data_IF_342903094153
#
_entry.id   IF_342903094153
#
_cell.length_a   1.000
_cell.length_b   1.000
_cell.length_c   1.000
_cell.angle_alpha   90.00
_cell.angle_beta   90.00
_cell.angle_gamma   90.00
#
_symmetry.space_group_name_H-M   'P 1'
#
loop_
_entity.id
_entity.type
_entity.pdbx_description
1 polymer ?
#
# COMPACT_ATOMS: atom_id res chain seq x y z
N UNK A 1 13.98 8.87 -31.14
CA UNK A 1 13.10 8.52 -30.47
C UNK A 1 12.73 7.79 -29.16
N UNK A 2 14.10 7.36 -28.62
CA UNK A 2 14.04 6.84 -27.23
C UNK A 2 13.91 7.73 -26.00
N UNK A 3 13.87 8.93 -26.21
CA UNK A 3 13.79 10.12 -24.98
C UNK A 3 12.40 10.87 -24.93
N UNK A 4 11.43 10.33 -26.27
CA UNK A 4 10.12 10.52 -26.05
C UNK A 4 9.38 9.80 -25.28
N UNK A 5 9.91 8.28 -25.43
CA UNK A 5 9.07 6.96 -24.87
C UNK A 5 9.10 6.78 -23.52
N UNK A 6 10.46 7.92 -22.78
CA UNK A 6 11.28 7.80 -21.55
C UNK A 6 11.03 8.57 -20.84
N UNK A 7 10.26 10.15 -21.50
CA UNK A 7 10.01 10.98 -20.77
C UNK A 7 8.53 11.18 -19.88
N UNK A 8 7.75 10.24 -21.27
CA UNK A 8 5.82 9.49 -21.28
C UNK A 8 6.16 8.71 -19.51
N UNK A 9 6.55 7.51 -19.57
CA UNK A 9 6.81 6.75 -18.85
C UNK A 9 7.47 7.39 -17.34
N UNK A 10 8.69 8.59 -17.15
CA UNK A 10 8.67 8.96 -16.11
C UNK A 10 7.45 10.00 -15.99
N UNK A 11 6.69 10.34 -16.63
CA UNK A 11 5.27 11.50 -16.79
C UNK A 11 5.14 10.42 -15.61
N UNK A 12 4.20 9.09 -16.18
CA UNK A 12 3.17 8.34 -15.88
C UNK A 12 3.52 8.00 -14.00
N UNK A 13 4.63 7.81 -14.07
CA UNK A 13 5.34 6.94 -13.00
C UNK A 13 5.54 8.27 -12.12
N UNK A 14 5.76 9.58 -12.29
CA UNK A 14 5.50 10.40 -11.32
C UNK A 14 3.88 10.79 -11.15
N UNK A 15 3.11 10.93 -11.60
CA UNK A 15 1.73 11.24 -11.56
C UNK A 15 1.59 9.71 -10.56
N UNK A 16 1.74 8.50 -10.74
CA UNK A 16 1.52 7.16 -9.96
C UNK A 16 2.24 7.15 -8.30
N UNK A 17 3.73 7.89 -8.44
CA UNK A 17 4.19 8.35 -7.14
C UNK A 17 3.44 9.19 -6.16
N UNK A 18 2.71 10.11 -7.05
CA UNK A 18 2.42 11.72 -6.60
C UNK A 18 1.12 10.88 -6.04
N UNK A 19 0.29 10.21 -6.70
CA UNK A 19 -1.19 9.62 -5.99
C UNK A 19 -0.82 8.94 -5.36
N UNK A 20 0.19 7.88 -5.34
CA UNK A 20 0.44 6.83 -3.89
C UNK A 20 0.73 7.62 -2.49
N UNK A 21 1.52 8.55 -3.01
CA UNK A 21 1.94 10.10 -1.97
C UNK A 21 0.05 10.25 -1.58
N UNK A 22 -0.64 10.82 -1.89
CA UNK A 22 -1.78 11.21 -1.64
C UNK A 22 -2.67 10.23 -0.92
N UNK A 23 -2.87 9.29 -1.10
CA UNK A 23 -3.30 7.94 -0.64
C UNK A 23 -2.46 8.03 0.25
N UNK A 24 -1.44 7.79 0.79
CA UNK A 24 -0.76 7.66 2.21
C UNK A 24 -0.87 8.57 3.09
N UNK A 25 -0.75 10.19 2.82
CA UNK A 25 -1.54 10.82 3.79
C UNK A 25 -2.59 11.33 4.00
N UNK A 26 -3.78 10.73 3.38
CA UNK A 26 -4.98 10.98 3.39
C UNK A 26 -5.66 9.62 3.76
N UNK A 27 -4.90 8.28 4.12
CA UNK A 27 -5.27 7.30 4.84
C UNK A 27 -6.23 7.70 6.12
N UNK A 28 -6.05 8.79 7.39
CA UNK A 28 -6.92 9.09 8.10
C UNK A 28 -8.65 9.25 7.89
N UNK A 29 -8.39 10.21 6.90
CA UNK A 29 -10.29 10.17 5.68
C UNK A 29 -10.14 9.15 4.99
N UNK A 30 -9.68 8.02 4.30
CA UNK A 30 -10.27 7.49 3.05
C UNK A 30 -10.07 6.31 3.95
N UNK A 31 -10.25 5.91 4.92
CA UNK A 31 -10.19 4.49 5.54
C UNK A 31 -11.51 3.42 5.51
N UNK A 32 -12.84 4.89 5.37
CA UNK A 32 -14.05 4.25 5.28
C UNK A 32 -14.26 4.18 3.71
N UNK A 33 -13.55 4.76 2.53
CA UNK A 33 -13.77 4.63 1.28
C UNK A 33 -13.20 3.61 0.65
N UNK A 34 -13.89 2.44 -0.26
CA UNK A 34 -13.88 1.35 -0.80
C UNK A 34 -14.71 1.01 -2.13
N UNK A 35 -13.58 0.60 -2.66
CA UNK A 35 -13.62 -0.24 -4.11
C UNK A 35 -14.80 -1.80 -4.27
N UNK A 36 -15.72 -1.76 -4.58
CA UNK A 36 -16.17 -3.08 -4.47
C UNK A 36 -16.35 -3.84 -5.81
N UNK A 37 -15.87 -4.07 -6.34
CA UNK A 37 -15.62 -5.34 -7.85
C UNK A 37 -16.60 -6.48 -7.82
N UNK A 38 -16.79 -6.81 -7.04
CA UNK A 38 -18.15 -8.30 -6.51
C UNK A 38 -18.01 -7.91 -4.99
N UNK A 39 -19.02 -9.11 -4.60
CA UNK A 39 -19.91 -9.28 -2.95
C UNK A 39 -18.58 -9.96 -2.04
N UNK A 40 -17.37 -10.27 -2.85
CA UNK A 40 -16.43 -11.11 -2.40
C UNK A 40 -15.13 -10.07 -2.51
N UNK A 41 -15.03 -9.23 -3.20
CA UNK A 41 -13.87 -8.45 -3.44
C UNK A 41 -13.52 -7.03 -3.09
N UNK A 42 -13.29 -6.42 -2.64
CA UNK A 42 -13.12 -5.12 -1.91
C UNK A 42 -11.35 -4.50 -2.13
N UNK A 43 -11.68 -3.59 -2.39
CA UNK A 43 -10.19 -2.62 -1.69
C UNK A 43 -10.17 -1.36 -1.21
N UNK A 44 -9.49 -1.22 -0.75
CA UNK A 44 -9.29 0.08 0.20
C UNK A 44 -8.11 0.71 0.39
N UNK A 45 -7.91 1.47 0.71
CA UNK A 45 -6.32 1.91 1.74
C UNK A 45 -6.85 2.09 3.38
N UNK A 46 -6.41 0.99 3.76
CA UNK A 46 -6.48 0.96 5.27
C UNK A 46 -4.92 0.94 6.28
N UNK A 47 -4.11 1.66 7.48
CA UNK A 47 -3.41 2.04 7.77
C UNK A 47 -2.26 1.79 6.65
N UNK A 48 -2.13 2.48 6.13
CA UNK A 48 -0.84 3.21 5.17
C UNK A 48 -0.85 1.63 4.04
N UNK A 49 -1.95 0.52 4.18
CA UNK A 49 -1.34 -0.63 3.10
C UNK A 49 -2.88 0.26 1.72
N UNK A 50 -2.30 -0.86 0.85
CA UNK A 50 -3.77 -1.40 -0.47
C UNK A 50 -4.08 -2.55 0.35
N UNK A 51 -5.43 -2.56 0.81
CA UNK A 51 -6.39 -3.82 0.98
C UNK A 51 -6.85 -4.69 0.43
N UNK A 52 -6.89 -5.46 0.38
CA UNK A 52 -7.71 -6.35 -0.51
C UNK A 52 -8.31 -7.41 0.10
N UNK A 53 -9.90 -7.66 0.60
CA UNK A 53 -10.41 -8.16 1.38
C UNK A 53 -12.01 -8.58 0.87
N UNK A 54 -12.71 -9.58 1.32
CA UNK A 54 -14.12 -10.21 1.02
C UNK A 54 -14.91 -9.52 1.29
N UNK A 55 -14.81 -9.38 3.15
CA UNK A 55 -16.14 -9.27 3.56
C UNK A 55 -16.21 -7.81 3.72
N UNK A 56 -17.14 -6.97 3.64
CA UNK A 56 -17.73 -5.61 4.03
C UNK A 56 -17.81 -5.15 5.32
N UNK A 57 -18.57 -6.39 5.82
CA UNK A 57 -19.50 -5.79 7.61
C UNK A 57 -18.14 -5.83 8.42
N UNK A 58 -16.77 -6.86 8.32
CA UNK A 58 -15.62 -7.44 9.09
C UNK A 58 -14.19 -6.32 8.35
N UNK A 59 -14.15 -5.99 7.03
CA UNK A 59 -13.44 -5.28 6.53
C UNK A 59 -12.01 -5.83 6.56
N UNK A 60 -10.99 -5.08 6.29
CA UNK A 60 -9.43 -5.80 6.00
C UNK A 60 -9.15 -6.40 7.61
N UNK A 61 -9.01 -7.30 7.64
CA UNK A 61 -8.88 -8.29 9.01
C UNK A 61 -7.39 -8.02 9.32
N UNK A 62 -7.05 -7.33 10.28
CA UNK A 62 -5.67 -7.41 11.33
C UNK A 62 -6.16 -7.52 12.78
N UNK A 63 -5.13 -8.45 13.41
CA UNK A 63 -4.91 -8.59 14.45
C UNK A 63 -4.60 -10.25 14.54
N UNK A 64 -4.80 -10.88 15.62
CA UNK A 64 -4.46 -12.34 15.47
C UNK A 64 -5.72 -12.73 16.58
N UNK A 65 -6.39 -13.87 15.99
CA UNK A 65 -7.51 -14.90 16.24
C UNK A 65 -7.07 -15.65 17.74
N UNK A 66 -6.68 -14.94 18.58
CA UNK A 66 -6.67 -15.39 20.43
C UNK A 66 -8.26 -16.02 20.36
N UNK A 67 -8.27 -16.88 20.55
CA UNK A 67 -9.26 -18.02 21.11
C UNK A 67 -8.75 -18.82 22.23
N UNK A 68 -8.49 -17.65 23.22
CA UNK A 68 -7.75 -18.12 24.58
C UNK A 68 -8.92 -17.85 25.34
N UNK A 69 -8.75 -19.03 26.35
CA UNK A 69 -10.09 -19.33 27.38
C UNK A 69 -9.62 -17.97 28.57
N UNK A 70 -10.68 -16.91 28.89
CA UNK A 70 -10.63 -16.39 29.95
C UNK A 70 -9.68 -15.61 30.89
N UNK A 71 -8.20 -15.07 30.36
CA UNK A 71 -7.49 -14.25 30.75
C UNK A 71 -6.44 -13.72 30.11
N UNK A 72 -6.48 -12.86 29.80
CA UNK A 72 -5.85 -11.80 29.14
C UNK A 72 -6.06 -10.24 29.24
N UNK A 73 -6.03 -9.48 30.36
CA UNK A 73 -6.53 -7.89 30.52
C UNK A 73 -5.47 -7.08 30.43
N UNK A 74 -3.32 -8.03 30.12
CA UNK A 74 -2.43 -7.28 29.93
C UNK A 74 -1.05 -6.98 28.76
N UNK A 75 -2.03 -8.80 27.63
CA UNK A 75 -1.42 -7.84 26.49
C UNK A 75 -1.68 -6.95 25.37
N UNK A 76 -1.10 -5.44 26.04
CA UNK A 76 -0.29 -4.50 25.04
C UNK A 76 0.67 -4.97 24.14
N UNK A 77 -0.40 -5.72 23.14
CA UNK A 77 1.00 -6.32 21.54
C UNK A 77 1.15 -4.95 20.85
N UNK A 78 1.98 -3.96 21.95
CA UNK A 78 2.87 -3.04 20.91
C UNK A 78 3.10 -3.37 19.11
N UNK A 79 2.10 -3.12 18.79
CA UNK A 79 2.05 -2.93 17.05
C UNK A 79 3.49 -2.04 16.92
N UNK A 80 4.45 -2.42 17.06
CA UNK A 80 5.39 -1.45 17.15
C UNK A 80 6.30 -0.93 15.63
N UNK A 81 5.92 -2.07 14.71
CA UNK A 81 5.76 -1.83 13.77
C UNK A 81 5.31 -1.71 12.67
N UNK A 82 4.02 -2.44 13.71
CA UNK A 82 3.11 -2.52 12.51
C UNK A 82 3.10 -3.16 10.88
N UNK A 83 1.58 -3.52 10.51
CA UNK A 83 2.10 -4.58 9.08
C UNK A 83 2.54 -3.72 8.24
N UNK A 84 3.19 -2.59 8.67
CA UNK A 84 3.09 -1.41 7.17
C UNK A 84 4.67 -1.62 7.03
N UNK A 85 5.63 -2.83 7.13
CA UNK A 85 6.34 -2.94 6.97
C UNK A 85 6.08 -4.52 5.66
N UNK A 86 5.71 -4.44 5.05
CA UNK A 86 5.17 -5.34 4.23
C UNK A 86 4.23 -6.41 3.23
N UNK A 87 3.60 -7.20 3.15
CA UNK A 87 2.99 -7.97 2.32
C UNK A 87 2.27 -8.37 3.39
N UNK A 88 0.65 -8.45 3.86
CA UNK A 88 0.80 -9.16 5.05
C UNK A 88 -1.23 -9.76 4.27
N UNK A 89 -0.72 -11.22 4.11
CA UNK A 89 -1.79 -12.00 4.06
C UNK A 89 -2.58 -12.84 4.98
N UNK A 90 -3.83 -12.78 4.78
CA UNK A 90 -4.20 -14.00 6.39
C UNK A 90 -6.09 -14.13 5.21
N UNK A 91 -6.16 -16.33 5.76
CA UNK A 91 -7.03 -16.36 5.35
C UNK A 91 -7.94 -17.13 6.96
N UNK A 92 -8.89 -17.26 6.55
CA UNK A 92 -9.45 -17.77 7.83
C UNK A 92 -11.10 -18.55 7.47
N UNK A 93 -11.19 -19.86 7.63
CA UNK A 93 -12.42 -20.16 7.84
C UNK A 93 -12.91 -20.64 9.43
N UNK A 94 -14.30 -19.99 9.57
CA UNK A 94 -15.37 -20.38 10.64
C UNK A 94 -15.87 -21.71 10.49
N UNK A 95 -15.80 -21.93 12.07
CA UNK A 95 -16.60 -23.23 12.37
C UNK A 95 -18.08 -23.74 10.85
N UNK A 96 -18.86 -22.20 11.04
CA UNK A 96 -20.01 -22.28 10.55
C UNK A 96 -20.42 -21.95 8.65
N UNK A 97 -18.16 -22.78 8.52
CA UNK A 97 -18.29 -22.50 6.83
C UNK A 97 -17.69 -20.94 6.38
N UNK A 98 -18.70 -19.66 6.81
CA UNK A 98 -17.95 -18.62 6.64
C UNK A 98 -16.27 -18.06 6.40
N UNK A 99 -16.09 -17.82 5.23
CA UNK A 99 -14.44 -17.60 4.79
C UNK A 99 -14.25 -16.11 4.95
N UNK A 100 -13.05 -15.39 5.70
CA UNK A 100 -12.42 -13.84 5.57
C UNK A 100 -10.76 -14.31 5.40
N UNK A 101 -10.96 -13.95 4.23
CA UNK A 101 -9.27 -13.50 3.57
C UNK A 101 -9.08 -11.55 3.89
N UNK A 102 -8.08 -11.63 3.68
CA UNK A 102 -7.61 -10.04 3.50
C UNK A 102 -5.78 -9.80 3.40
N UNK A 103 -5.63 -9.20 2.04
CA UNK A 103 -4.27 -8.72 1.57
C UNK A 103 -4.09 -7.65 1.85
N UNK A 104 -3.10 -7.70 2.70
CA UNK A 104 -2.60 -5.84 2.23
C UNK A 104 -1.19 -5.89 1.61
N UNK A 105 -0.94 -4.70 1.19
CA UNK A 105 0.94 -4.21 0.37
C UNK A 105 0.82 -2.98 1.04
N UNK A 106 1.82 -2.66 1.87
CA UNK A 106 2.39 -1.37 1.92
C UNK A 106 2.14 -0.14 0.82
N UNK A 107 1.82 0.86 0.89
CA UNK A 107 2.09 1.79 0.41
C UNK A 107 3.25 2.52 -0.08
N UNK A 108 4.46 1.85 0.70
CA UNK A 108 5.87 1.85 0.04
C UNK A 108 5.88 1.35 -1.03
N UNK A 109 5.79 -0.08 -1.03
CA UNK A 109 6.19 -0.65 -2.25
C UNK A 109 5.88 -0.09 -3.52
N UNK A 110 4.64 0.64 -3.32
CA UNK A 110 4.17 0.81 -4.97
C UNK A 110 4.64 2.72 -4.68
N UNK A 111 5.30 3.21 -4.06
CA UNK A 111 5.72 4.75 -3.70
C UNK A 111 7.06 4.18 -4.39
N UNK A 112 7.70 3.48 -3.81
CA UNK A 112 9.60 3.51 -4.15
C UNK A 112 9.53 2.64 -5.39
N UNK A 113 8.49 1.80 -6.22
CA UNK A 113 8.47 1.82 -7.61
C UNK A 113 8.47 2.71 -8.50
N UNK A 114 7.66 3.66 -8.05
CA UNK A 114 6.91 4.89 -8.91
C UNK A 114 8.31 5.83 -9.25
N UNK A 115 9.32 5.66 -7.92
CA UNK A 115 10.25 7.09 -7.09
C UNK A 115 11.35 6.56 -8.43
N UNK A 116 11.41 5.45 -9.17
CA UNK A 116 12.67 5.03 -9.71
C UNK A 116 12.76 5.68 -11.03
N UNK A 117 12.06 6.35 -11.75
CA UNK A 117 12.01 7.04 -13.20
C UNK A 117 12.32 7.99 -13.37
N UNK A 118 11.69 8.90 -11.76
CA UNK A 118 11.53 9.87 -11.82
C UNK A 118 13.17 10.61 -11.09
N UNK A 119 13.67 9.45 -10.42
CA UNK A 119 14.86 9.60 -9.66
C UNK A 119 15.55 9.65 -10.80
N UNK A 120 15.80 8.41 -11.66
CA UNK A 120 17.22 8.49 -12.76
C UNK A 120 16.86 9.58 -13.78
N UNK A 121 15.51 10.11 -13.83
CA UNK A 121 15.38 11.46 -14.81
C UNK A 121 16.10 12.81 -14.39
N UNK A 122 15.79 12.63 -12.85
CA UNK A 122 16.45 13.94 -12.05
C UNK A 122 18.04 13.88 -11.78
N UNK A 123 18.40 12.55 -11.49
CA UNK A 123 20.21 12.20 -11.82
C UNK A 123 20.62 12.72 -12.95
N UNK A 124 20.38 12.24 -14.07
CA UNK A 124 20.39 12.36 -15.32
C UNK A 124 20.41 13.67 -15.81
N UNK A 125 19.76 14.49 -15.80
CA UNK A 125 19.53 16.00 -15.76
C UNK A 125 20.28 16.90 -15.07
N UNK A 126 20.56 16.58 -13.95
CA UNK A 126 21.88 16.93 -12.93
C UNK A 126 23.47 16.76 -13.93
N UNK A 127 23.31 15.39 -13.74
CA UNK A 127 24.79 15.81 -14.73
C UNK A 127 24.78 16.40 -15.92
N UNK A 128 23.94 16.22 -16.63
CA UNK A 128 23.96 17.04 -17.81
C UNK A 128 24.32 18.41 -17.63
N UNK A 129 23.62 19.07 -16.65
CA UNK A 129 23.83 20.49 -16.29
C UNK A 129 25.29 20.99 -15.94
N UNK A 130 25.66 19.68 -15.28
CA UNK A 130 27.31 20.10 -14.37
C UNK A 130 28.30 20.03 -16.06
N UNK A 131 28.10 19.27 -16.82
CA UNK A 131 29.08 19.19 -17.75
C UNK A 131 28.97 20.21 -18.81
N UNK A 132 27.83 21.18 -18.64
CA UNK A 132 27.88 22.48 -19.48
C UNK A 132 28.32 23.96 -18.74
N UNK A 133 28.26 23.69 -17.32
CA UNK A 133 28.94 24.45 -16.41
C UNK A 133 30.33 24.59 -16.69
N UNK A 134 30.92 23.11 -16.99
CA UNK A 134 32.10 23.10 -16.79
C UNK A 134 33.40 22.78 -18.31
N UNK A 135 32.47 23.54 -19.11
CA UNK A 135 33.29 23.65 -21.20
C UNK A 135 32.74 25.35 -20.74
#
# INVERSE_FOLDING_TARGET
MTNRKFNIACLISTVLMVSTLVLYLAEPVLWRHRVSFRHDFHVSVWRCNIAFFNDVEYGPYHGSVLFLDNDYSDLDRLDHWGPSFGIYYRYFRWRDGVVLWTLMIGLWYPLLLFMILPAVWLRRRIRSSDLQTRS
#
